data_IF_107619279018
#
_entry.id   IF_107619279018
#
_cell.length_a   1.000
_cell.length_b   1.000
_cell.length_c   1.000
_cell.angle_alpha   90.00
_cell.angle_beta   90.00
_cell.angle_gamma   90.00
#
_symmetry.space_group_name_H-M   'P 1'
#
loop_
_entity.id
_entity.type
_entity.pdbx_description
1 polymer ?
#
# COMPACT_ATOMS: atom_id res chain seq x y z
N UNK A 1 15.56 -26.85 -27.14
CA UNK A 1 15.59 -25.66 -28.77
C UNK A 1 16.35 -24.44 -28.39
N UNK A 2 17.37 -24.05 -29.52
CA UNK A 2 18.43 -22.50 -29.17
C UNK A 2 17.06 -21.65 -28.96
N UNK A 3 17.13 -20.83 -27.95
CA UNK A 3 16.88 -19.55 -27.95
C UNK A 3 17.34 -19.05 -28.73
N UNK A 4 16.87 -18.20 -29.90
CA UNK A 4 17.59 -17.50 -30.74
C UNK A 4 18.73 -16.41 -30.03
N UNK A 5 19.52 -16.42 -31.01
CA UNK A 5 20.83 -15.39 -30.34
C UNK A 5 20.55 -14.68 -29.84
N UNK A 6 19.61 -13.77 -31.12
CA UNK A 6 18.99 -12.31 -31.42
C UNK A 6 18.03 -12.11 -29.79
N UNK A 7 16.94 -12.88 -29.59
CA UNK A 7 16.30 -13.05 -28.41
C UNK A 7 17.39 -12.92 -26.99
N UNK A 8 18.03 -14.15 -27.37
CA UNK A 8 19.24 -14.19 -25.69
C UNK A 8 19.61 -13.07 -25.28
N UNK A 9 20.43 -11.85 -26.66
CA UNK A 9 21.04 -11.48 -26.77
C UNK A 9 20.48 -9.76 -25.93
N UNK A 10 19.26 -9.74 -26.16
CA UNK A 10 17.76 -8.98 -25.91
C UNK A 10 17.51 -8.89 -24.53
N UNK A 11 17.28 -10.57 -23.77
CA UNK A 11 17.41 -10.66 -22.43
C UNK A 11 18.34 -9.98 -21.47
N UNK A 12 19.46 -10.36 -22.10
CA UNK A 12 20.95 -10.29 -21.18
C UNK A 12 20.90 -8.09 -21.06
N UNK A 13 20.56 -7.71 -22.22
CA UNK A 13 20.39 -5.92 -22.00
C UNK A 13 19.01 -5.16 -21.74
N UNK A 14 18.43 -6.83 -20.92
CA UNK A 14 17.14 -6.10 -20.56
C UNK A 14 17.64 -4.86 -19.33
N UNK A 15 16.50 -3.85 -19.18
CA UNK A 15 16.72 -2.70 -18.31
C UNK A 15 16.09 -3.23 -17.10
N UNK A 16 16.82 -2.96 -15.39
CA UNK A 16 16.24 -3.46 -14.41
C UNK A 16 14.74 -2.55 -13.90
N UNK A 17 13.94 -2.13 -14.43
CA UNK A 17 13.04 -1.36 -15.06
C UNK A 17 11.50 -1.96 -14.72
N UNK A 18 10.67 -2.10 -14.29
CA UNK A 18 9.33 -1.99 -14.98
C UNK A 18 8.77 -1.94 -16.19
N UNK A 19 8.18 -2.61 -16.65
CA UNK A 19 7.72 -2.87 -18.24
C UNK A 19 7.15 -3.90 -18.53
N UNK A 20 6.54 -4.13 -19.66
CA UNK A 20 5.43 -4.92 -20.59
C UNK A 20 6.88 -5.82 -21.58
N UNK A 21 7.02 -7.11 -21.74
CA UNK A 21 7.58 -7.89 -23.09
C UNK A 21 6.42 -8.41 -23.33
N UNK A 22 6.67 -8.80 -25.14
CA UNK A 22 6.03 -8.98 -25.89
C UNK A 22 6.83 -9.67 -26.77
N UNK A 23 6.78 -11.17 -26.90
CA UNK A 23 6.89 -12.17 -27.97
C UNK A 23 6.01 -12.28 -29.34
N UNK A 24 6.41 -12.27 -29.98
CA UNK A 24 6.11 -12.10 -31.59
C UNK A 24 6.79 -13.20 -32.31
N UNK A 25 5.86 -14.02 -33.38
CA UNK A 25 6.57 -14.62 -34.43
C UNK A 25 7.41 -14.21 -35.59
N UNK A 26 7.59 -14.84 -36.74
CA UNK A 26 8.49 -14.41 -37.70
C UNK A 26 7.93 -13.69 -38.39
N UNK A 27 6.18 -13.83 -38.61
CA UNK A 27 5.15 -12.93 -39.23
C UNK A 27 4.61 -11.68 -38.79
N UNK A 28 5.05 -11.77 -37.53
CA UNK A 28 4.98 -10.40 -36.72
C UNK A 28 3.54 -10.30 -35.79
N UNK A 29 3.28 -11.59 -35.54
CA UNK A 29 1.90 -11.86 -34.50
C UNK A 29 2.39 -11.85 -33.74
N UNK A 30 1.53 -11.37 -32.12
CA UNK A 30 1.39 -11.09 -31.03
C UNK A 30 1.59 -12.46 -30.33
N UNK A 31 2.00 -13.33 -29.82
CA UNK A 31 2.18 -14.86 -29.20
C UNK A 31 1.40 -14.91 -27.66
N UNK A 32 2.62 -14.05 -26.84
CA UNK A 32 2.40 -13.57 -25.44
C UNK A 32 2.82 -12.31 -25.04
N UNK A 33 1.99 -11.63 -24.30
CA UNK A 33 2.23 -10.70 -23.66
C UNK A 33 2.39 -10.83 -21.67
N UNK A 34 3.34 -10.06 -21.20
CA UNK A 34 3.50 -9.92 -19.98
C UNK A 34 4.20 -8.99 -18.98
N UNK A 35 3.71 -8.64 -17.79
CA UNK A 35 4.43 -7.76 -16.90
C UNK A 35 5.56 -8.19 -16.16
N UNK A 36 6.16 -7.13 -16.06
CA UNK A 36 7.43 -7.31 -14.93
C UNK A 36 7.80 -5.87 -14.32
N UNK A 37 8.03 -6.06 -13.30
CA UNK A 37 8.14 -5.59 -11.92
C UNK A 37 10.15 -4.89 -12.32
N UNK A 38 10.86 -6.16 -12.60
CA UNK A 38 11.75 -5.77 -13.09
C UNK A 38 12.23 -6.98 -14.28
N UNK A 39 12.13 -5.99 -15.63
CA UNK A 39 12.52 -6.86 -16.95
C UNK A 39 13.73 -7.76 -17.01
N UNK A 40 14.76 -7.06 -16.44
CA UNK A 40 15.77 -8.17 -16.23
C UNK A 40 15.24 -9.44 -16.14
N UNK A 41 15.09 -9.71 -14.45
CA UNK A 41 15.11 -10.71 -13.91
C UNK A 41 13.97 -11.35 -14.23
N UNK A 42 12.73 -10.77 -14.77
CA UNK A 42 11.60 -11.62 -15.39
C UNK A 42 12.10 -12.02 -16.44
N UNK A 43 12.78 -11.56 -17.32
CA UNK A 43 13.60 -11.83 -18.71
C UNK A 43 14.55 -13.39 -19.00
N UNK A 44 15.09 -13.26 -17.88
CA UNK A 44 16.20 -13.97 -17.66
C UNK A 44 15.58 -15.56 -16.80
N UNK A 45 14.08 -15.48 -16.30
CA UNK A 45 13.23 -16.85 -16.23
C UNK A 45 13.18 -17.36 -17.63
N UNK A 46 13.20 -16.89 -19.11
CA UNK A 46 12.85 -17.53 -19.95
C UNK A 46 14.38 -18.19 -20.86
N UNK A 47 15.23 -17.83 -20.25
CA UNK A 47 16.61 -17.60 -20.77
C UNK A 47 17.13 -19.59 -19.63
N UNK A 48 16.10 -20.00 -19.05
CA UNK A 48 16.44 -21.71 -18.35
C UNK A 48 15.86 -22.53 -19.78
N UNK A 49 16.95 -23.53 -19.24
CA UNK A 49 16.55 -24.94 -19.85
C UNK A 49 15.18 -25.26 -20.21
N UNK A 50 14.53 -25.99 -21.10
CA UNK A 50 13.48 -26.33 -21.39
C UNK A 50 12.86 -27.54 -20.44
N UNK A 51 13.97 -27.91 -19.71
CA UNK A 51 13.32 -29.47 -18.70
C UNK A 51 12.22 -28.34 -17.56
N UNK A 52 12.78 -27.19 -17.08
CA UNK A 52 12.52 -25.89 -15.93
C UNK A 52 11.49 -25.25 -16.63
N UNK A 53 10.54 -25.34 -18.22
CA UNK A 53 9.58 -24.44 -18.27
C UNK A 53 8.61 -24.90 -18.16
N UNK A 54 7.25 -24.16 -18.02
CA UNK A 54 5.96 -24.87 -18.47
C UNK A 54 5.88 -25.29 -19.88
N UNK A 55 5.07 -26.29 -19.76
CA UNK A 55 4.62 -26.69 -21.26
C UNK A 55 4.20 -25.32 -22.42
N UNK A 56 3.46 -24.96 -21.71
CA UNK A 56 2.75 -23.77 -22.27
C UNK A 56 4.13 -22.42 -22.78
N UNK A 57 5.58 -22.28 -21.50
CA UNK A 57 6.22 -21.30 -21.72
C UNK A 57 6.93 -22.30 -23.09
N UNK A 58 7.19 -23.27 -23.04
CA UNK A 58 7.70 -23.99 -23.54
C UNK A 58 7.37 -23.41 -25.49
N UNK A 59 6.16 -24.06 -25.42
CA UNK A 59 5.25 -23.92 -26.62
C UNK A 59 5.34 -22.72 -27.27
N UNK A 60 5.43 -21.24 -26.58
CA UNK A 60 5.27 -19.69 -27.18
C UNK A 60 6.55 -19.87 -27.33
N UNK A 61 7.73 -19.96 -26.50
CA UNK A 61 8.97 -19.89 -27.01
C UNK A 61 9.46 -20.64 -28.28
N UNK A 62 9.31 -21.88 -28.43
CA UNK A 62 9.27 -22.21 -29.61
C UNK A 62 9.07 -21.69 -31.21
N UNK A 63 8.05 -20.73 -31.01
CA UNK A 63 7.07 -20.13 -32.05
C UNK A 63 8.36 -18.46 -31.91
N UNK A 64 8.53 -17.91 -31.08
CA UNK A 64 8.88 -16.71 -30.43
C UNK A 64 10.50 -16.55 -31.27
N UNK A 65 10.44 -15.20 -32.06
CA UNK A 65 11.43 -14.58 -33.10
C UNK A 65 11.71 -13.71 -32.77
N UNK A 66 11.31 -12.53 -32.14
CA UNK A 66 11.21 -11.40 -31.90
C UNK A 66 10.41 -11.49 -30.13
N UNK A 67 11.64 -10.50 -29.79
CA UNK A 67 11.40 -10.05 -28.20
C UNK A 67 11.43 -8.65 -28.29
N UNK A 68 10.00 -7.92 -27.76
CA UNK A 68 10.07 -6.31 -27.44
C UNK A 68 9.68 -6.05 -25.99
N UNK A 69 10.61 -5.15 -25.71
CA UNK A 69 9.81 -4.51 -24.12
C UNK A 69 9.68 -3.30 -24.31
N UNK A 70 8.78 -3.05 -23.31
CA UNK A 70 8.24 -1.28 -23.14
C UNK A 70 8.45 -0.62 -21.68
N UNK A 71 9.13 -0.26 -21.77
CA UNK A 71 9.63 0.29 -20.63
C UNK A 71 8.40 1.46 -20.13
N UNK A 72 8.48 1.40 -18.62
CA UNK A 72 7.10 1.72 -18.16
C UNK A 72 7.78 2.67 -16.68
N UNK A 73 7.29 3.79 -15.72
CA UNK A 73 7.53 3.82 -14.75
C UNK A 73 7.17 4.03 -13.53
N UNK A 74 6.30 2.75 -13.23
CA UNK A 74 5.44 2.07 -12.36
C UNK A 74 4.73 0.45 -12.67
N UNK A 75 4.82 -0.29 -11.46
CA UNK A 75 4.02 -1.23 -11.68
C UNK A 75 3.05 -1.53 -11.91
N UNK A 76 1.82 0.11 -11.81
CA UNK A 76 0.65 -0.16 -11.91
C UNK A 76 0.29 0.76 -13.57
N UNK A 77 1.37 1.15 -14.16
CA UNK A 77 1.55 1.40 -15.82
C UNK A 77 1.63 0.42 -16.30
N UNK A 78 2.31 -0.50 -15.65
CA UNK A 78 2.69 -2.08 -16.37
C UNK A 78 1.54 -2.77 -16.41
N UNK A 79 0.93 -2.61 -15.37
CA UNK A 79 -0.33 -3.40 -15.28
C UNK A 79 -1.54 -3.24 -16.03
N UNK A 80 -2.01 -1.92 -16.22
CA UNK A 80 -2.79 -1.36 -16.96
C UNK A 80 -2.04 -1.49 -18.37
N UNK A 81 -1.34 -1.46 -19.06
CA UNK A 81 -0.40 -1.18 -20.65
C UNK A 81 -0.94 -2.51 -20.84
N UNK A 82 -0.38 -4.09 -19.90
CA UNK A 82 -0.60 -5.26 -19.71
C UNK A 82 -2.18 -5.40 -20.48
N UNK A 83 -2.98 -4.88 -19.58
CA UNK A 83 -4.55 -5.44 -19.76
C UNK A 83 -4.78 -4.88 -21.23
N UNK A 84 -4.59 -3.60 -21.36
CA UNK A 84 -5.10 -2.71 -22.61
C UNK A 84 -4.33 -4.02 -23.90
N UNK A 85 -2.87 -4.27 -24.02
CA UNK A 85 -2.63 -4.83 -24.91
C UNK A 85 -2.58 -6.39 -24.96
N UNK A 86 -3.38 -6.88 -24.32
CA UNK A 86 -4.15 -8.25 -24.11
C UNK A 86 -5.19 -8.36 -24.80
N UNK A 87 -6.09 -6.93 -24.25
CA UNK A 87 -7.34 -6.48 -24.95
C UNK A 87 -7.40 -6.07 -25.95
N UNK A 88 -6.53 -5.73 -27.11
CA UNK A 88 -6.66 -5.09 -27.94
C UNK A 88 -6.31 -6.32 -29.19
N UNK A 89 -4.75 -6.93 -28.88
CA UNK A 89 -4.04 -7.63 -29.54
C UNK A 89 -4.84 -9.11 -29.55
N UNK A 90 -5.04 -9.06 -28.36
CA UNK A 90 -5.98 -11.22 -28.00
C UNK A 90 -4.85 -12.05 -28.02
N UNK A 91 -3.60 -12.02 -27.41
CA UNK A 91 -2.46 -12.91 -28.03
C UNK A 91 -2.66 -14.59 -27.30
N UNK A 92 -2.62 -15.68 -28.49
CA UNK A 92 -2.82 -17.07 -28.36
C UNK A 92 -2.55 -17.18 -27.28
N UNK A 93 -1.58 -16.96 -26.19
CA UNK A 93 -1.11 -17.91 -25.00
C UNK A 93 -1.30 -17.19 -24.04
N UNK A 94 -1.85 -15.79 -23.80
CA UNK A 94 -2.74 -15.04 -23.06
C UNK A 94 -3.94 -15.56 -22.76
N UNK A 95 -4.78 -16.07 -23.83
CA UNK A 95 -6.36 -16.55 -23.36
C UNK A 95 -6.54 -17.89 -23.12
N UNK A 96 -5.57 -18.52 -23.61
CA UNK A 96 -5.92 -20.18 -23.09
C UNK A 96 -5.45 -20.49 -21.74
N UNK A 97 -4.89 -19.81 -21.18
CA UNK A 97 -4.18 -19.77 -19.61
C UNK A 97 -5.60 -19.37 -18.71
N UNK A 98 -6.73 -19.68 -18.34
CA UNK A 98 -7.36 -18.98 -17.77
C UNK A 98 -7.35 -19.84 -16.20
N UNK A 99 -6.13 -20.02 -15.54
CA UNK A 99 -5.73 -19.98 -14.32
C UNK A 99 -7.09 -19.70 -13.14
N UNK A 100 -7.46 -20.37 -12.47
CA UNK A 100 -8.43 -20.31 -11.20
C UNK A 100 -8.20 -19.07 -10.90
N UNK A 101 -8.43 -17.84 -11.07
CA UNK A 101 -8.30 -16.61 -10.27
C UNK A 101 -9.23 -15.88 -11.39
N UNK A 102 -10.67 -15.83 -10.58
CA UNK A 102 -11.62 -15.73 -11.75
C UNK A 102 -11.32 -13.87 -12.00
N UNK A 103 -11.35 -13.50 -13.46
CA UNK A 103 -10.90 -12.23 -13.45
C UNK A 103 -11.91 -11.25 -13.27
N UNK A 104 -11.32 -10.03 -13.31
CA UNK A 104 -12.51 -8.69 -12.54
C UNK A 104 -12.15 -7.64 -13.85
N UNK A 105 -13.53 -7.32 -13.95
CA UNK A 105 -13.76 -6.13 -15.09
C UNK A 105 -14.15 -4.81 -14.01
N UNK A 106 -14.31 -3.76 -14.95
CA UNK A 106 -14.20 -2.61 -14.20
C UNK A 106 -15.76 -2.23 -15.24
N UNK A 107 -16.59 -1.99 -15.27
CA UNK A 107 -18.31 -1.35 -15.70
C UNK A 107 -18.11 -0.45 -15.58
N UNK A 108 -18.25 0.39 -16.42
CA UNK A 108 -18.75 1.70 -16.47
C UNK A 108 -20.21 1.69 -17.26
N UNK A 109 -21.28 1.89 -16.32
CA UNK A 109 -22.62 1.43 -17.14
C UNK A 109 -22.95 2.86 -17.79
N UNK A 110 -24.30 2.20 -18.60
CA UNK A 110 -24.47 3.52 -19.65
C UNK A 110 -26.06 3.99 -19.15
N UNK A 111 -26.15 3.97 -17.86
CA UNK A 111 -27.58 4.31 -17.13
C UNK A 111 -27.49 5.95 -17.22
N UNK A 112 -28.59 6.52 -16.75
CA UNK A 112 -28.21 7.88 -16.59
C UNK A 112 -27.80 8.38 -15.90
N UNK A 113 -27.52 8.14 -14.45
CA UNK A 113 -26.47 8.54 -13.91
C UNK A 113 -25.18 6.93 -13.76
N UNK A 114 -24.12 7.43 -15.05
CA UNK A 114 -23.24 6.04 -14.89
C UNK A 114 -22.70 5.07 -13.81
N UNK A 115 -23.11 4.31 -13.64
CA UNK A 115 -22.11 3.18 -12.56
C UNK A 115 -20.79 2.42 -12.14
N UNK A 116 -19.60 2.86 -11.80
CA UNK A 116 -18.49 2.65 -11.42
C UNK A 116 -18.68 1.38 -10.86
N UNK A 117 -18.66 -0.22 -11.49
CA UNK A 117 -18.65 -1.27 -10.69
C UNK A 117 -17.79 -2.50 -11.06
N UNK A 118 -17.88 -3.68 -9.98
CA UNK A 118 -16.64 -4.21 -10.67
C UNK A 118 -17.73 -5.98 -10.90
N UNK A 119 -17.30 -6.15 -12.20
CA UNK A 119 -18.17 -7.68 -13.16
C UNK A 119 -17.13 -8.88 -13.63
N UNK A 120 -17.19 -9.60 -13.72
CA UNK A 120 -16.65 -11.07 -13.59
C UNK A 120 -16.91 -11.33 -15.50
N UNK A 121 -17.77 -10.75 -15.83
CA UNK A 121 -18.34 -11.42 -17.19
C UNK A 121 -18.40 -9.79 -17.91
N UNK A 122 -18.19 -10.08 -19.61
CA UNK A 122 -18.33 -8.54 -19.89
C UNK A 122 -19.88 -8.86 -20.68
N UNK A 123 -20.89 -8.37 -20.27
CA UNK A 123 -22.07 -8.01 -21.14
C UNK A 123 -22.27 -7.27 -21.88
N UNK A 124 -22.43 -7.78 -23.16
CA UNK A 124 -22.83 -6.77 -24.37
C UNK A 124 -24.02 -5.95 -24.02
N UNK A 125 -23.99 -4.61 -24.16
CA UNK A 125 -25.13 -3.39 -24.13
C UNK A 125 -25.41 -2.88 -22.88
N UNK A 126 -24.51 -3.45 -21.62
CA UNK A 126 -24.53 -3.01 -20.23
C UNK A 126 -23.26 -1.73 -19.74
N UNK A 127 -23.03 -0.95 -20.76
CA UNK A 127 -22.04 -0.19 -20.70
C UNK A 127 -20.74 -0.82 -21.12
N UNK A 128 -19.67 -0.14 -21.02
CA UNK A 128 -17.95 -0.28 -21.23
C UNK A 128 -17.15 -1.22 -20.03
N UNK A 129 -16.61 -2.50 -20.46
CA UNK A 129 -15.91 -2.87 -19.36
C UNK A 129 -14.50 -2.93 -19.66
N UNK A 130 -13.56 -2.92 -18.92
CA UNK A 130 -12.30 -2.45 -18.58
C UNK A 130 -11.37 -3.51 -17.86
N UNK A 131 -10.84 -4.35 -18.83
CA UNK A 131 -9.96 -6.00 -17.50
C UNK A 131 -9.78 -6.68 -18.90
N UNK A 132 -9.35 -7.86 -18.61
CA UNK A 132 -9.51 -8.43 -17.16
C UNK A 132 -8.16 -7.86 -16.31
N UNK A 133 -8.97 -7.59 -14.86
CA UNK A 133 -7.70 -7.54 -13.89
C UNK A 133 -6.99 -8.69 -13.33
N UNK A 134 -5.42 -8.91 -13.32
CA UNK A 134 -5.21 -10.06 -12.52
C UNK A 134 -5.41 -10.54 -11.21
N UNK A 135 -5.87 -9.24 -10.49
CA UNK A 135 -6.11 -9.06 -8.74
C UNK A 135 -7.31 -8.51 -8.87
N UNK A 136 -7.88 -9.39 -7.98
CA UNK A 136 -9.79 -8.38 -7.54
C UNK A 136 -8.71 -7.64 -5.98
N UNK A 137 -8.12 -8.15 -5.21
CA UNK A 137 -7.92 -7.37 -4.29
C UNK A 137 -7.01 -5.89 -4.47
N UNK A 138 -6.19 -5.62 -5.12
CA UNK A 138 -5.13 -4.21 -6.03
C UNK A 138 -5.98 -3.72 -7.20
N UNK A 139 -7.24 -4.44 -7.63
CA UNK A 139 -7.87 -3.77 -8.46
C UNK A 139 -9.10 -2.41 -7.55
N UNK A 140 -9.70 -3.50 -6.27
CA UNK A 140 -10.52 -2.76 -5.71
C UNK A 140 -9.65 -1.70 -4.85
N UNK A 141 -8.75 -2.01 -4.12
CA UNK A 141 -7.76 -0.81 -4.02
C UNK A 141 -7.80 0.52 -4.86
N UNK A 142 -6.98 0.08 -5.79
CA UNK A 142 -6.72 1.08 -7.30
C UNK A 142 -8.10 2.02 -7.21
N UNK A 143 -9.24 1.39 -7.44
CA UNK A 143 -10.57 1.89 -7.62
C UNK A 143 -10.75 3.02 -6.34
N UNK A 144 -10.29 2.38 -5.10
CA UNK A 144 -10.88 3.64 -3.80
C UNK A 144 -9.90 4.65 -3.90
N UNK A 145 -8.98 4.55 -4.41
CA UNK A 145 -7.75 5.77 -4.43
C UNK A 145 -8.28 6.22 -5.47
N UNK A 146 -8.77 5.97 -6.50
CA UNK A 146 -9.01 6.53 -8.11
C UNK A 146 -10.37 7.51 -7.33
N UNK A 147 -11.42 6.86 -6.77
CA UNK A 147 -12.58 7.60 -6.46
C UNK A 147 -12.62 8.59 -5.48
N UNK A 148 -11.75 9.04 -4.88
CA UNK A 148 -10.64 10.01 -3.97
C UNK A 148 -10.52 11.39 -5.09
N UNK A 149 -9.77 11.04 -6.23
CA UNK A 149 -9.54 11.93 -7.02
C UNK A 149 -11.00 11.55 -8.18
N UNK A 150 -11.24 11.09 -8.54
CA UNK A 150 -12.74 11.54 -9.39
C UNK A 150 -13.61 10.54 -8.72
N UNK A 151 -14.49 11.13 -8.66
CA UNK A 151 -15.89 11.04 -7.46
C UNK A 151 -16.60 10.68 -8.47
N UNK A 152 -17.23 9.40 -8.03
CA UNK A 152 -18.34 8.29 -8.30
C UNK A 152 -19.00 7.88 -8.00
N UNK A 153 -20.61 6.85 -8.98
CA UNK A 153 -21.09 6.42 -7.93
C UNK A 153 -21.02 5.14 -8.50
N UNK A 154 -21.20 3.97 -7.30
CA UNK A 154 -20.76 2.67 -7.36
C UNK A 154 -22.54 1.80 -7.37
N UNK A 155 -23.33 2.80 -6.61
CA UNK A 155 -24.64 2.26 -6.62
C UNK A 155 -25.79 3.22 -6.89
N UNK A 156 -26.59 2.55 -7.75
CA UNK A 156 -27.86 3.52 -8.02
C UNK A 156 -28.50 4.58 -6.50
N UNK A 157 -28.80 5.47 -6.89
CA UNK A 157 -29.37 6.80 -6.23
C UNK A 157 -31.10 5.96 -5.98
N UNK A 158 -31.22 4.94 -5.00
CA UNK A 158 -31.99 4.52 -4.21
C UNK A 158 -33.11 6.10 -3.45
N UNK A 159 -33.28 6.69 -3.16
CA UNK A 159 -33.89 7.64 -2.64
C UNK A 159 -33.00 8.90 -2.18
N UNK A 160 -34.43 9.92 -1.59
CA UNK A 160 -33.91 11.07 -1.73
C UNK A 160 -33.26 11.82 -0.87
N UNK A 161 -32.59 11.09 0.42
CA UNK A 161 -31.79 11.47 1.21
C UNK A 161 -30.52 11.15 1.09
N UNK A 162 -29.55 11.62 1.92
CA UNK A 162 -28.26 12.12 2.04
C UNK A 162 -27.47 10.98 1.69
N UNK A 163 -26.86 10.38 1.13
CA UNK A 163 -26.01 9.65 1.07
C UNK A 163 -24.24 9.70 1.43
N UNK A 164 -23.90 8.86 2.43
CA UNK A 164 -22.49 9.18 3.25
C UNK A 164 -21.31 9.25 2.19
N UNK A 165 -21.64 8.76 1.50
CA UNK A 165 -20.35 8.85 -0.09
C UNK A 165 -20.27 10.33 -0.78
N UNK A 166 -21.23 11.19 -0.85
CA UNK A 166 -21.52 12.63 -1.14
C UNK A 166 -21.05 13.02 -0.53
N UNK A 167 -21.56 13.05 1.23
CA UNK A 167 -21.30 13.64 1.87
C UNK A 167 -19.47 14.16 2.65
N UNK A 168 -18.90 12.64 2.16
CA UNK A 168 -17.37 12.44 2.15
C UNK A 168 -16.86 12.80 0.71
N UNK A 169 -17.40 13.80 -0.47
CA UNK A 169 -16.64 13.72 -1.53
C UNK A 169 -16.87 12.49 -2.51
N UNK A 170 -16.90 11.73 -2.10
CA UNK A 170 -16.79 10.41 -2.92
C UNK A 170 -17.85 9.68 -3.73
N UNK A 171 -18.92 11.08 -3.92
CA UNK A 171 -19.55 10.33 -5.55
C UNK A 171 -20.26 11.99 -5.59
N UNK A 172 -20.46 12.87 -6.52
CA UNK A 172 -21.36 14.11 -6.53
C UNK A 172 -22.63 13.83 -6.59
N UNK A 173 -22.80 14.75 -5.74
CA UNK A 173 -24.20 15.69 -5.40
C UNK A 173 -25.30 15.58 -6.67
N UNK A 174 -25.82 14.55 -7.48
CA UNK A 174 -26.61 14.42 -8.17
C UNK A 174 -28.04 14.31 -7.70
N UNK A 175 -28.42 14.58 -6.60
CA UNK A 175 -29.77 14.44 -6.21
C UNK A 175 -31.03 15.33 -6.50
N UNK A 176 -32.12 14.81 -6.81
CA UNK A 176 -32.88 15.58 -8.00
C UNK A 176 -33.72 17.01 -6.63
N UNK A 177 -33.41 16.97 -5.43
CA UNK A 177 -33.93 18.15 -4.61
C UNK A 177 -32.97 19.37 -4.51
N UNK A 178 -32.06 19.03 -5.16
CA UNK A 178 -30.96 20.13 -6.02
C UNK A 178 -31.40 21.26 -6.78
N UNK A 179 -30.86 22.57 -6.56
CA UNK A 179 -31.51 23.77 -8.23
C UNK A 179 -30.90 22.81 -9.16
N UNK A 180 -32.09 22.80 -10.28
CA UNK A 180 -31.36 23.03 -11.78
C UNK A 180 -30.36 22.88 -12.10
N UNK A 181 -29.84 24.43 -11.76
CA UNK A 181 -28.28 24.72 -12.64
C UNK A 181 -27.42 24.07 -11.74
N UNK A 182 -27.07 24.16 -10.77
CA UNK A 182 -26.19 22.86 -9.85
C UNK A 182 -26.28 21.63 -10.02
N UNK A 183 -27.46 21.26 -10.75
CA UNK A 183 -27.64 19.57 -10.77
C UNK A 183 -27.31 19.39 -12.21
N UNK A 184 -27.36 20.43 -13.32
CA UNK A 184 -26.84 20.34 -14.77
C UNK A 184 -25.35 20.53 -14.22
N UNK A 185 -24.27 21.40 -13.69
CA UNK A 185 -22.92 21.89 -13.26
C UNK A 185 -22.20 20.49 -12.53
N UNK A 186 -23.42 19.97 -11.67
CA UNK A 186 -22.81 18.70 -11.24
C UNK A 186 -22.28 17.26 -12.13
N UNK A 187 -23.74 17.45 -13.29
CA UNK A 187 -23.60 16.26 -14.53
C UNK A 187 -22.70 16.71 -15.47
N UNK A 188 -22.43 17.48 -15.61
CA UNK A 188 -20.81 18.00 -16.48
C UNK A 188 -19.93 17.72 -15.62
N UNK A 189 -19.91 18.25 -14.92
CA UNK A 189 -18.19 17.44 -14.01
C UNK A 189 -18.15 16.17 -13.85
N UNK A 190 -19.42 15.46 -13.25
CA UNK A 190 -19.25 14.02 -13.26
C UNK A 190 -18.52 13.03 -14.54
N UNK A 191 -19.25 13.46 -15.65
CA UNK A 191 -19.13 13.03 -16.82
C UNK A 191 -17.58 13.44 -17.63
N UNK A 192 -17.05 14.36 -16.85
CA UNK A 192 -15.49 15.03 -17.17
C UNK A 192 -14.81 13.52 -16.64
N UNK A 193 -15.26 13.60 -15.13
CA UNK A 193 -14.35 12.56 -14.22
C UNK A 193 -14.43 11.60 -14.50
N UNK A 194 -15.35 10.86 -15.15
CA UNK A 194 -16.17 9.52 -15.58
C UNK A 194 -14.98 9.56 -17.07
N UNK A 195 -14.70 10.73 -17.82
CA UNK A 195 -13.61 10.98 -18.76
C UNK A 195 -12.04 10.36 -18.35
N UNK A 196 -11.74 11.37 -17.35
CA UNK A 196 -10.54 10.89 -16.85
C UNK A 196 -10.58 9.28 -16.33
N UNK A 197 -11.28 9.13 -15.48
CA UNK A 197 -11.40 7.60 -15.09
C UNK A 197 -11.00 6.59 -16.38
N UNK A 198 -11.84 6.58 -17.31
CA UNK A 198 -11.14 5.73 -18.43
C UNK A 198 -10.42 5.81 -18.91
N UNK A 199 -9.88 7.07 -19.00
CA UNK A 199 -8.71 7.04 -19.87
C UNK A 199 -7.48 6.82 -19.41
N UNK A 200 -7.32 6.72 -17.66
CA UNK A 200 -6.33 5.95 -16.32
C UNK A 200 -6.52 4.83 -16.54
N UNK A 201 -7.52 4.30 -16.64
CA UNK A 201 -7.74 2.33 -16.70
C UNK A 201 -7.20 2.13 -18.21
N UNK A 202 -7.67 2.91 -19.29
CA UNK A 202 -7.33 2.38 -20.63
C UNK A 202 -5.60 2.77 -20.59
N UNK A 203 -5.24 3.04 -19.19
CA UNK A 203 -3.55 3.04 -19.28
C UNK A 203 -2.54 4.23 -19.85
N UNK A 204 -3.87 5.40 -20.29
CA UNK A 204 -3.48 6.88 -20.98
C UNK A 204 -3.55 7.52 -19.57
N UNK A 205 -1.97 7.38 -18.69
CA UNK A 205 -2.24 8.25 -17.65
C UNK A 205 -1.49 9.69 -17.59
N UNK A 206 -0.39 9.33 -18.65
CA UNK A 206 0.51 10.73 -19.29
C UNK A 206 -0.34 11.73 -19.43
N UNK A 207 -1.59 11.70 -20.59
CA UNK A 207 -2.55 12.53 -21.07
C UNK A 207 -3.54 12.58 -19.91
N UNK A 208 -3.58 11.94 -19.13
CA UNK A 208 -4.41 12.28 -17.54
C UNK A 208 -4.02 13.80 -17.01
N UNK A 209 -2.94 13.41 -16.82
CA UNK A 209 -1.96 14.65 -16.06
C UNK A 209 -1.59 15.79 -16.60
N UNK A 210 -1.39 15.83 -18.12
CA UNK A 210 -1.68 16.73 -18.78
C UNK A 210 -3.00 17.59 -19.07
N UNK A 211 -4.17 16.76 -19.29
CA UNK A 211 -5.23 17.71 -19.05
C UNK A 211 -5.65 18.77 -17.64
N UNK A 212 -5.08 17.75 -16.47
CA UNK A 212 -5.17 18.11 -15.43
C UNK A 212 -4.50 19.16 -15.63
N UNK A 213 -2.98 19.81 -15.50
CA UNK A 213 -1.99 19.85 -15.59
C UNK A 213 -2.34 21.61 -16.48
N UNK A 214 -2.95 21.33 -17.55
CA UNK A 214 -3.38 22.69 -18.31
C UNK A 214 -4.44 23.09 -17.65
N UNK A 215 -5.44 22.59 -16.71
CA UNK A 215 -6.81 22.88 -16.20
C UNK A 215 -6.67 23.78 -14.91
N UNK A 216 -5.54 23.32 -14.31
CA UNK A 216 -5.34 23.91 -12.97
C UNK A 216 -4.25 25.09 -13.53
N UNK A 217 -3.67 25.54 -14.63
CA UNK A 217 -2.97 26.43 -15.20
C UNK A 217 -4.33 27.38 -15.63
N UNK A 218 -5.04 27.22 -16.23
CA UNK A 218 -6.12 27.70 -16.48
C UNK A 218 -7.08 28.73 -15.40
N UNK A 219 -6.88 27.81 -14.80
CA UNK A 219 -7.76 27.69 -13.10
C UNK A 219 -6.92 28.99 -12.62
N UNK A 220 -5.35 28.80 -12.66
CA UNK A 220 -4.25 30.11 -11.70
C UNK A 220 -4.36 30.90 -12.64
N UNK A 221 -4.61 31.42 -13.56
CA UNK A 221 -4.55 32.34 -14.70
C UNK A 221 -6.33 33.25 -14.29
N UNK A 222 -7.07 32.86 -14.29
CA UNK A 222 -8.70 32.96 -13.94
C UNK A 222 -8.37 33.63 -12.71
N UNK A 223 -7.27 33.49 -11.49
CA UNK A 223 -7.41 33.91 -10.19
C UNK A 223 -8.29 32.70 -9.15
N UNK A 224 -8.62 31.57 -9.69
CA UNK A 224 -9.73 30.45 -9.26
C UNK A 224 -8.55 29.38 -8.26
N UNK A 225 -8.02 30.28 -7.55
CA UNK A 225 -6.79 29.76 -6.49
C UNK A 225 -7.35 28.32 -6.22
N UNK A 226 -8.37 28.14 -5.33
CA UNK A 226 -9.09 27.01 -4.60
C UNK A 226 -9.02 25.56 -5.63
N UNK A 227 -9.44 26.14 -6.45
CA UNK A 227 -10.03 24.94 -7.80
C UNK A 227 -8.76 24.49 -7.88
N UNK A 228 -7.50 25.60 -8.43
CA UNK A 228 -6.36 25.09 -8.83
C UNK A 228 -5.70 23.86 -8.16
N UNK A 229 -5.82 24.59 -6.42
CA UNK A 229 -5.29 24.05 -5.60
C UNK A 229 -5.61 22.22 -5.53
N UNK A 230 -6.94 22.40 -5.57
CA UNK A 230 -7.94 20.77 -5.77
C UNK A 230 -7.52 20.09 -6.84
N UNK A 231 -6.96 20.56 -8.24
CA UNK A 231 -6.47 20.01 -9.23
C UNK A 231 -5.10 19.59 -9.09
N UNK A 232 -4.44 20.40 -8.52
CA UNK A 232 -3.12 19.93 -8.03
C UNK A 232 -2.94 19.00 -6.84
N UNK A 233 -3.67 18.77 -5.55
CA UNK A 233 -3.73 17.61 -5.07
C UNK A 233 -4.37 16.25 -6.07
N UNK A 234 -4.81 16.64 -6.62
CA UNK A 234 -5.75 15.45 -7.87
C UNK A 234 -4.29 15.13 -8.46
N UNK A 235 -3.35 15.72 -9.07
CA UNK A 235 -2.46 15.20 -9.76
C UNK A 235 -1.08 14.67 -8.37
N UNK A 236 -0.93 14.96 -7.53
CA UNK A 236 -0.35 14.72 -6.60
C UNK A 236 -0.85 13.08 -6.02
N UNK A 237 -1.96 13.12 -6.27
CA UNK A 237 -2.48 11.99 -5.68
C UNK A 237 -2.82 10.90 -6.77
N UNK A 238 -2.57 11.35 -7.72
CA UNK A 238 -2.05 10.16 -9.09
C UNK A 238 -0.71 10.05 -8.75
N UNK A 239 -0.33 10.82 -8.60
CA UNK A 239 1.64 10.46 -8.96
C UNK A 239 1.86 9.38 -7.84
N UNK A 240 1.22 9.64 -6.56
CA UNK A 240 1.99 8.69 -5.53
C UNK A 240 0.95 7.40 -5.56
N UNK A 241 -0.26 7.30 -6.57
CA UNK A 241 -0.43 6.07 -6.63
C UNK A 241 0.18 5.13 -7.98
N UNK A 242 1.01 6.22 -8.41
CA UNK A 242 2.29 5.35 -9.61
C UNK A 242 3.67 5.47 -9.03
N UNK A 243 3.70 6.05 -7.79
CA UNK A 243 4.61 5.70 -7.32
C UNK A 243 4.67 4.42 -6.38
N UNK A 244 5.46 3.62 -6.89
CA UNK A 244 5.42 2.15 -6.59
C UNK A 244 4.97 1.49 -4.99
N UNK A 245 3.55 1.47 -4.82
CA UNK A 245 2.85 1.38 -3.71
C UNK A 245 3.54 0.23 -2.66
N UNK A 246 3.79 0.92 -1.39
CA UNK A 246 4.02 -0.64 -0.66
C UNK A 246 3.38 -1.49 -0.38
N UNK A 247 2.40 -2.08 -1.05
CA UNK A 247 1.96 -4.04 -1.40
C UNK A 247 2.75 -4.79 -1.68
N UNK A 248 3.26 -5.25 -0.68
CA UNK A 248 3.93 -6.52 -0.64
C UNK A 248 5.02 -6.99 -1.75
N UNK A 249 5.12 -6.35 -2.73
CA UNK A 249 5.95 -6.56 -4.06
C UNK A 249 7.48 -5.74 -3.62
N UNK A 250 7.33 -4.77 -3.09
CA UNK A 250 8.17 -3.96 -2.77
C UNK A 250 9.24 -4.49 -1.57
N UNK A 251 9.12 -5.54 -0.59
CA UNK A 251 10.53 -6.31 0.26
C UNK A 251 11.34 -6.95 -0.54
N UNK A 252 11.18 -6.94 -2.02
CA UNK A 252 12.45 -7.84 -2.67
C UNK A 252 13.35 -7.44 -3.73
N UNK A 253 12.78 -5.86 -3.71
CA UNK A 253 13.06 -5.24 -5.39
C UNK A 253 14.43 -3.74 -4.46
N UNK A 254 14.43 -3.83 -3.04
CA UNK A 254 15.19 -2.37 -2.85
C UNK A 254 16.08 -3.50 -1.45
N UNK A 255 15.84 -4.14 -0.95
CA UNK A 255 15.92 -5.14 0.42
C UNK A 255 17.73 -3.88 0.45
N UNK A 256 18.40 -4.21 -0.76
CA UNK A 256 19.90 -3.19 -0.29
C UNK A 256 19.79 -1.70 0.27
N UNK A 257 19.09 -1.16 -0.27
CA UNK A 257 18.52 0.46 -0.01
C UNK A 257 17.92 -0.03 1.12
N UNK A 258 16.80 -0.73 1.52
CA UNK A 258 15.67 -0.54 2.54
C UNK A 258 16.71 -0.69 3.88
N UNK A 259 17.81 -1.82 3.57
CA UNK A 259 19.17 -2.46 4.94
C UNK A 259 19.79 -0.95 5.34
N UNK A 260 20.12 -0.07 3.85
CA UNK A 260 21.45 0.83 3.95
C UNK A 260 20.61 2.16 4.78
N UNK A 261 19.44 2.48 5.05
CA UNK A 261 18.44 3.25 5.24
C UNK A 261 18.49 2.73 6.63
N UNK A 262 17.69 1.67 7.17
CA UNK A 262 17.42 1.08 8.22
C UNK A 262 19.31 1.09 8.90
N UNK A 263 20.04 0.66 8.42
CA UNK A 263 21.47 0.87 8.83
C UNK A 263 22.07 2.23 9.24
N UNK A 264 21.43 3.50 8.45
CA UNK A 264 21.46 5.03 8.91
C UNK A 264 20.99 5.15 9.88
N UNK A 265 19.84 4.87 9.73
CA UNK A 265 18.66 5.24 10.99
C UNK A 265 19.24 4.97 12.40
N UNK A 266 19.80 3.34 12.45
CA UNK A 266 19.72 3.11 13.69
C UNK A 266 21.53 3.55 14.10
N UNK A 267 22.27 3.69 13.29
CA UNK A 267 23.16 4.58 13.46
C UNK A 267 23.15 6.39 14.02
N UNK A 268 22.13 6.31 13.16
CA UNK A 268 21.75 8.23 13.98
C UNK A 268 21.11 7.94 15.44
N UNK A 269 20.16 6.87 15.61
CA UNK A 269 19.63 6.76 17.01
C UNK A 269 20.73 6.20 17.61
N UNK A 270 22.12 4.99 17.56
CA UNK A 270 22.68 4.90 18.60
C UNK A 270 23.28 6.21 19.06
N UNK A 271 23.51 7.20 17.79
CA UNK A 271 24.84 8.20 18.26
C UNK A 271 23.33 9.22 19.20
N UNK A 272 22.09 9.30 18.75
CA UNK A 272 21.30 9.78 19.46
C UNK A 272 21.26 9.68 21.28
N UNK A 273 21.17 8.31 21.32
CA UNK A 273 20.66 7.60 22.56
C UNK A 273 22.19 7.46 23.44
N UNK A 274 23.10 7.29 22.44
CA UNK A 274 24.58 7.13 23.32
C UNK A 274 25.15 5.41 23.60
N UNK A 275 24.21 5.38 22.89
CA UNK A 275 24.65 3.67 23.10
C UNK A 275 25.59 3.13 21.50
N UNK A 276 26.21 2.41 22.10
CA UNK A 276 27.37 1.91 21.26
C UNK A 276 26.94 1.16 19.49
N UNK A 277 26.07 0.08 19.93
CA UNK A 277 25.11 -0.46 18.69
C UNK A 277 23.70 -1.25 19.02
N UNK A 278 22.87 -0.66 17.92
CA UNK A 278 21.75 -1.04 18.26
C UNK A 278 21.23 -1.99 17.34
N UNK A 279 20.78 -3.50 17.68
CA UNK A 279 20.69 -4.39 16.55
C UNK A 279 19.17 -4.46 17.02
N UNK A 280 18.48 -4.74 17.86
CA UNK A 280 17.30 -5.02 18.11
C UNK A 280 16.33 -3.62 18.93
N UNK A 281 15.06 -3.57 18.53
CA UNK A 281 14.02 -2.64 19.00
C UNK A 281 13.21 -3.13 19.30
N UNK A 282 12.46 -3.35 20.63
CA UNK A 282 11.58 -3.51 21.13
C UNK A 282 10.24 -3.09 21.24
N UNK A 283 9.17 -2.58 20.52
CA UNK A 283 7.88 -1.47 20.58
C UNK A 283 6.87 -2.41 21.35
N UNK A 284 6.04 -1.54 21.99
CA UNK A 284 5.08 -1.95 22.68
C UNK A 284 3.71 -0.54 22.88
N UNK A 285 2.75 -1.39 22.43
CA UNK A 285 0.72 -0.77 22.69
C UNK A 285 0.39 -1.30 23.38
N UNK A 286 -0.49 -0.52 24.66
CA UNK A 286 -1.29 -0.84 25.20
C UNK A 286 -3.20 -1.14 24.63
N UNK A 287 -3.68 -2.29 24.37
CA UNK A 287 -5.00 -2.21 23.83
C UNK A 287 -5.82 -2.96 24.48
N UNK A 288 -7.00 -1.17 24.44
CA UNK A 288 -8.16 -1.82 25.78
C UNK A 288 -9.37 -2.10 25.11
N UNK A 289 -10.16 -2.97 25.38
CA UNK A 289 -11.38 -2.96 24.90
C UNK A 289 -12.19 -3.13 26.38
N UNK A 290 -13.04 -2.14 26.11
CA UNK A 290 -14.31 -2.11 26.91
C UNK A 290 -14.88 -3.01 27.74
N UNK A 291 -14.04 -3.48 28.80
CA UNK A 291 -15.11 -4.29 29.95
C UNK A 291 -14.38 -5.35 30.48
N UNK A 292 -12.94 -6.32 29.74
CA UNK A 292 -12.92 -8.08 30.07
C UNK A 292 -11.43 -8.05 29.92
N UNK A 293 -11.09 -7.91 28.73
CA UNK A 293 -9.61 -8.53 28.13
C UNK A 293 -8.86 -7.54 27.72
N UNK A 294 -7.44 -6.72 28.45
CA UNK A 294 -6.54 -5.70 27.81
C UNK A 294 -5.31 -6.58 27.50
N UNK A 295 -4.97 -6.05 26.27
CA UNK A 295 -3.78 -6.73 25.35
C UNK A 295 -2.42 -5.84 25.57
N UNK A 296 -1.24 -6.19 25.97
CA UNK A 296 -0.52 -5.54 25.07
C UNK A 296 0.13 -5.88 24.19
N UNK A 297 0.71 -5.56 23.13
CA UNK A 297 1.06 -5.92 22.26
C UNK A 297 2.12 -5.64 21.92
N UNK A 298 3.47 -6.69 21.29
CA UNK A 298 5.21 -6.26 21.40
C UNK A 298 5.31 -6.36 20.17
N UNK A 299 5.81 -5.60 19.38
CA UNK A 299 6.59 -5.73 17.88
C UNK A 299 8.07 -5.86 18.41
N UNK A 300 8.87 -6.10 17.19
CA UNK A 300 9.90 -6.18 16.91
C UNK A 300 10.79 -5.73 15.80
N UNK A 301 11.74 -5.17 15.88
CA UNK A 301 12.39 -4.65 14.74
C UNK A 301 14.29 -5.05 15.11
N UNK A 302 14.40 -5.75 13.99
CA UNK A 302 16.00 -6.44 14.07
C UNK A 302 16.37 -5.71 12.70
N UNK A 303 17.82 -5.08 12.82
CA UNK A 303 18.58 -4.39 12.06
C UNK A 303 17.33 -2.96 11.44
N UNK A 304 16.42 -2.61 11.97
CA UNK A 304 16.18 -1.19 11.34
C UNK A 304 14.72 -1.75 10.97
N UNK A 305 14.31 -3.00 10.69
CA UNK A 305 13.41 -3.67 9.82
C UNK A 305 12.34 -4.57 10.71
N UNK A 306 10.94 -4.55 10.27
CA UNK A 306 9.96 -5.15 11.28
C UNK A 306 10.11 -6.99 11.05
N UNK A 307 10.54 -7.52 12.19
CA UNK A 307 10.46 -8.72 12.32
C UNK A 307 9.15 -9.35 12.79
N UNK A 308 8.06 -9.84 12.18
CA UNK A 308 6.98 -10.31 12.38
C UNK A 308 6.94 -11.46 12.87
N UNK A 309 8.00 -12.99 12.77
CA UNK A 309 7.96 -14.05 13.61
C UNK A 309 8.13 -13.67 15.58
N UNK A 310 8.75 -12.91 15.43
CA UNK A 310 8.93 -12.46 16.77
C UNK A 310 7.92 -11.36 17.69
N UNK A 311 6.90 -10.74 16.75
CA UNK A 311 5.74 -10.29 17.50
C UNK A 311 4.88 -11.15 18.65
N UNK A 312 4.36 -10.49 19.44
CA UNK A 312 3.70 -11.24 20.54
C UNK A 312 2.42 -10.58 21.21
N UNK A 313 1.76 -11.04 21.48
CA UNK A 313 0.59 -10.58 22.58
C UNK A 313 0.39 -11.08 23.54
N UNK A 314 0.93 -10.08 24.74
CA UNK A 314 0.49 -10.40 26.03
C UNK A 314 -1.33 -10.35 26.72
N UNK A 315 -1.79 -11.76 27.29
CA UNK A 315 -3.01 -11.38 27.56
C UNK A 315 -3.03 -10.38 29.26
N UNK A 316 -2.88 -9.09 29.71
CA UNK A 316 -3.25 -8.66 30.83
C UNK A 316 -4.15 -9.27 31.53
N UNK A 317 -3.79 -9.87 33.26
CA UNK A 317 -4.79 -10.21 34.38
C UNK A 317 -5.31 -9.23 34.11
N UNK A 318 -6.74 -9.38 35.10
CA UNK A 318 -7.58 -8.31 35.36
C UNK A 318 -7.04 -6.79 36.72
N UNK A 319 -7.09 -5.99 36.45
CA UNK A 319 -6.43 -5.16 37.31
C UNK A 319 -8.06 -4.54 37.86
N UNK A 320 -8.23 -4.32 39.00
CA UNK A 320 -9.33 -3.89 39.68
C UNK A 320 -9.73 -2.21 39.42
N UNK A 321 -8.67 -1.72 38.76
CA UNK A 321 -8.95 -0.51 37.88
C UNK A 321 -7.78 -0.50 36.40
N UNK A 322 -8.44 -0.05 35.27
CA UNK A 322 -7.92 -0.12 33.98
C UNK A 322 -6.64 1.13 33.98
N UNK A 323 -5.51 0.63 34.24
CA UNK A 323 -4.35 1.87 34.21
C UNK A 323 -3.12 0.92 33.29
N UNK A 324 -2.92 1.91 32.31
CA UNK A 324 -2.74 0.99 31.02
C UNK A 324 -1.27 1.44 31.15
N UNK A 325 -0.46 2.00 32.03
CA UNK A 325 1.01 1.73 32.56
C UNK A 325 1.76 0.61 33.40
N UNK A 326 0.54 0.43 34.07
CA UNK A 326 0.36 -1.29 34.95
C UNK A 326 0.45 -2.02 34.16
N UNK A 327 -0.33 -1.98 33.46
CA UNK A 327 -0.74 -2.95 32.31
C UNK A 327 0.52 -3.31 31.26
N UNK A 328 1.27 -2.36 30.83
CA UNK A 328 2.98 -2.11 30.42
C UNK A 328 3.71 -2.95 31.07
N UNK A 329 3.64 -2.37 32.05
CA UNK A 329 4.92 -3.09 33.47
C UNK A 329 4.23 -4.65 33.53
N UNK A 330 3.16 -5.13 34.10
CA UNK A 330 2.92 -6.28 33.79
C UNK A 330 3.46 -7.11 32.35
N UNK A 331 3.28 -6.70 31.23
CA UNK A 331 3.66 -7.34 29.96
C UNK A 331 4.80 -7.27 29.94
N UNK A 332 5.84 -6.43 29.72
CA UNK A 332 7.61 -6.31 30.20
C UNK A 332 7.96 -7.36 31.49
N UNK A 333 7.43 -7.31 32.35
CA UNK A 333 7.71 -8.06 33.75
C UNK A 333 7.88 -9.90 33.33
N UNK A 334 6.43 -10.21 32.18
CA UNK A 334 6.52 -11.59 31.72
C UNK A 334 7.44 -11.41 30.41
N UNK A 335 7.47 -10.71 29.81
CA UNK A 335 8.42 -10.49 28.77
C UNK A 335 10.07 -11.14 29.22
N UNK A 336 10.29 -10.61 30.43
CA UNK A 336 11.84 -10.59 30.74
C UNK A 336 11.76 -11.93 31.46
N UNK A 337 10.84 -13.06 32.23
CA UNK A 337 10.64 -14.30 32.31
C UNK A 337 11.08 -15.07 31.09
N UNK A 338 10.87 -15.10 29.76
CA UNK A 338 11.30 -15.64 28.71
C UNK A 338 12.85 -15.80 28.40
N UNK A 339 13.61 -16.39 28.97
CA UNK A 339 15.53 -16.13 28.72
C UNK A 339 15.71 -16.74 27.01
N UNK A 340 14.39 -17.26 26.89
CA UNK A 340 14.67 -18.00 25.18
C UNK A 340 14.57 -17.08 24.14
N UNK A 341 13.86 -15.58 24.37
CA UNK A 341 14.02 -14.69 23.68
C UNK A 341 15.04 -13.59 23.30
N UNK A 342 15.74 -13.51 22.49
CA UNK A 342 16.95 -12.63 22.33
C UNK A 342 16.34 -10.98 23.24
N UNK A 343 17.82 -10.94 23.99
CA UNK A 343 16.89 -9.15 24.69
C UNK A 343 17.16 -8.35 23.65
N UNK A 344 16.40 -7.08 24.08
CA UNK A 344 16.43 -5.79 23.25
C UNK A 344 17.68 -4.89 23.38
N UNK A 345 17.83 -4.11 22.83
CA UNK A 345 18.90 -3.21 22.89
C UNK A 345 18.42 -1.70 23.46
N UNK A 346 16.81 -2.09 23.01
CA UNK A 346 16.48 -0.45 23.17
C UNK A 346 14.57 -0.77 23.46
N UNK A 347 13.65 0.02 24.19
CA UNK A 347 12.53 -0.44 24.24
C UNK A 347 11.92 0.78 24.29
N UNK A 348 10.82 0.83 23.25
CA UNK A 348 10.14 1.95 22.80
C UNK A 348 8.57 1.67 23.42
N UNK A 349 7.94 2.75 24.16
CA UNK A 349 6.52 2.74 24.92
C UNK A 349 6.35 3.76 24.31
N UNK A 350 4.60 3.08 23.07
CA UNK A 350 3.85 4.50 22.86
C UNK A 350 3.32 5.69 24.04
N UNK A 351 3.87 6.59 24.97
CA UNK A 351 3.95 6.86 26.24
C UNK A 351 4.11 8.17 26.73
N UNK A 352 3.94 8.61 27.40
CA UNK A 352 4.09 10.23 28.28
C UNK A 352 4.79 10.02 29.17
N UNK A 353 5.43 10.58 30.01
CA UNK A 353 6.25 10.95 30.88
C UNK A 353 5.93 9.99 32.25
N UNK A 354 4.26 10.17 32.49
CA UNK A 354 4.28 9.62 33.07
C UNK A 354 3.85 7.55 33.20
N UNK A 355 3.73 7.72 32.16
CA UNK A 355 3.35 6.11 31.58
C UNK A 355 5.15 5.44 31.92
N UNK A 356 5.87 6.10 31.61
CA UNK A 356 7.31 5.74 31.67
C UNK A 356 7.67 5.77 32.68
N UNK A 357 7.44 6.95 33.49
CA UNK A 357 7.71 6.42 35.67
C UNK A 357 7.48 5.32 36.19
N UNK A 358 5.90 4.77 35.31
CA UNK A 358 5.47 4.09 36.26
C UNK A 358 5.81 2.26 35.72
N UNK A 359 6.19 2.15 34.65
CA UNK A 359 7.31 1.24 33.79
C UNK A 359 8.20 1.10 34.50
N UNK A 360 9.06 1.98 34.56
CA UNK A 360 10.34 1.94 35.09
C UNK A 360 11.07 1.55 36.70
N UNK A 361 9.49 1.90 37.61
CA UNK A 361 9.51 1.85 38.96
C UNK A 361 9.30 0.56 39.32
N UNK A 362 8.46 0.00 38.12
CA UNK A 362 8.17 -1.58 38.04
C UNK A 362 9.41 -2.40 37.83
N UNK A 363 10.20 -2.29 37.30
CA UNK A 363 11.30 -2.82 36.42
C UNK A 363 12.57 -2.55 37.07
N UNK A 364 12.97 -2.49 38.23
CA UNK A 364 14.06 -2.54 39.25
C UNK A 364 15.49 -3.04 38.78
N UNK A 365 15.49 -3.57 37.85
CA UNK A 365 16.93 -4.48 37.55
C UNK A 365 16.83 -4.82 35.90
N UNK A 366 16.42 -3.80 35.33
CA UNK A 366 16.98 -4.14 33.70
C UNK A 366 17.96 -3.18 33.37
N UNK A 367 18.91 -3.65 32.75
CA UNK A 367 19.83 -2.92 32.06
C UNK A 367 19.78 -2.29 30.86
N UNK A 368 18.64 -2.31 30.30
CA UNK A 368 17.99 -1.97 28.91
C UNK A 368 17.01 -0.52 28.44
N UNK A 369 18.08 0.24 27.86
CA UNK A 369 17.30 1.55 27.44
C UNK A 369 15.99 1.69 27.44
N UNK A 370 14.83 2.07 28.45
CA UNK A 370 13.61 2.48 27.78
C UNK A 370 13.30 3.77 27.77
N UNK A 371 12.88 4.09 26.51
CA UNK A 371 12.59 5.35 26.15
C UNK A 371 10.74 5.49 25.66
N UNK A 372 10.36 6.69 26.09
CA UNK A 372 8.85 6.96 25.29
C UNK A 372 8.49 7.65 23.83
N UNK A 373 7.40 7.52 23.35
CA UNK A 373 7.50 8.41 22.07
C UNK A 373 5.93 8.99 22.04
N UNK A 374 5.62 10.57 22.22
CA UNK A 374 4.66 11.22 22.64
C UNK A 374 3.76 10.97 20.66
N UNK A 375 2.27 10.48 20.90
CA UNK A 375 1.49 10.56 19.82
C UNK A 375 1.17 11.53 18.73
N UNK A 376 1.28 12.72 19.71
CA UNK A 376 0.58 14.35 18.93
C UNK A 376 1.46 15.51 18.98
N UNK A 377 2.95 15.17 19.66
CA UNK A 377 4.19 16.16 19.51
C UNK A 377 5.33 15.34 19.11
N UNK A 378 4.96 13.96 18.81
CA UNK A 378 6.53 13.43 18.29
C UNK A 378 7.44 13.79 19.52
N UNK A 379 7.47 13.90 20.91
CA UNK A 379 8.81 14.59 21.67
C UNK A 379 9.41 12.55 22.03
N UNK A 380 10.01 12.75 21.96
CA UNK A 380 11.05 11.99 22.78
C UNK A 380 11.75 11.57 24.06
N UNK A 381 10.55 11.10 25.04
CA UNK A 381 11.47 10.71 26.79
C UNK A 381 12.37 9.80 26.87
N UNK A 382 13.29 10.46 27.02
CA UNK A 382 14.70 9.73 27.78
C UNK A 382 14.50 9.90 29.50
N UNK A 383 14.48 8.62 30.21
CA UNK A 383 15.26 8.52 31.41
C UNK A 383 16.82 9.10 32.09
N UNK A 384 17.06 10.20 32.59
CA UNK A 384 18.17 10.32 33.15
C UNK A 384 17.94 11.02 34.75
N UNK A 385 18.97 9.59 35.19
CA UNK A 385 18.74 9.94 36.56
C UNK A 385 17.81 10.43 37.99
N UNK A 386 16.75 9.51 37.78
CA UNK A 386 15.53 10.09 37.98
C UNK A 386 14.72 10.84 37.75
N UNK A 387 14.80 11.54 36.62
CA UNK A 387 14.36 12.86 35.95
C UNK A 387 14.19 12.19 34.25
N UNK A 388 13.48 13.12 33.92
CA UNK A 388 13.32 12.63 32.25
C UNK A 388 13.33 14.36 31.17
N UNK A 389 14.69 13.78 30.76
CA UNK A 389 14.55 14.70 29.29
C UNK A 389 14.19 14.49 28.31
N UNK A 390 13.38 15.38 27.58
CA UNK A 390 11.75 15.72 26.90
C UNK A 390 13.18 16.48 25.32
N UNK A 391 12.85 15.61 24.19
CA UNK A 391 13.45 15.78 23.11
C UNK A 391 12.18 16.29 21.49
N UNK A 392 12.47 17.58 21.55
CA UNK A 392 11.47 17.62 20.22
C UNK A 392 12.24 17.27 19.10
N UNK A 393 12.70 16.26 18.36
CA UNK A 393 13.52 16.21 16.94
C UNK A 393 12.84 16.87 15.79
N UNK A 394 13.81 17.09 15.19
CA UNK A 394 13.42 17.79 13.46
C UNK A 394 12.41 16.53 13.01
N UNK A 395 11.29 17.05 12.10
CA UNK A 395 10.43 16.48 11.83
C UNK A 395 10.69 14.55 10.96
N UNK A 396 11.91 15.13 10.13
CA UNK A 396 12.71 14.54 9.42
C UNK A 396 13.49 13.89 9.48
N UNK A 397 14.27 13.89 11.13
CA UNK A 397 15.69 12.81 11.62
C UNK A 397 15.32 11.48 11.53
N UNK A 398 16.21 10.87 11.17
CA UNK A 398 16.00 9.59 10.73
C UNK A 398 15.97 8.93 11.71
N UNK A 399 16.59 9.08 12.43
CA UNK A 399 15.90 8.61 14.19
C UNK A 399 14.70 8.75 14.70
N UNK A 400 14.11 9.62 14.14
CA UNK A 400 12.44 9.63 14.66
C UNK A 400 11.85 8.85 13.86
N UNK A 401 11.53 8.93 12.51
CA UNK A 401 11.37 8.49 11.59
C UNK A 401 11.86 6.92 11.91
N UNK A 402 12.63 6.08 11.84
CA UNK A 402 12.45 4.82 12.68
C UNK A 402 11.76 4.18 14.09
N UNK A 403 11.28 5.71 14.98
CA UNK A 403 11.36 5.67 16.08
C UNK A 403 9.66 5.64 16.28
N UNK A 404 8.87 6.19 14.85
CA UNK A 404 7.73 6.28 14.69
C UNK A 404 7.25 4.94 13.82
N UNK A 405 8.11 4.43 13.06
CA UNK A 405 7.64 3.19 12.43
C UNK A 405 7.97 2.15 13.58
N UNK A 406 8.10 2.22 14.51
CA UNK A 406 8.40 1.44 15.42
C UNK A 406 7.12 1.45 16.27
N UNK A 407 6.43 2.67 16.64
CA UNK A 407 5.58 2.83 17.33
C UNK A 407 3.94 2.43 16.77
N UNK A 408 3.78 3.13 15.50
CA UNK A 408 3.08 2.77 14.29
C UNK A 408 2.78 1.67 13.81
N UNK A 409 3.54 0.71 13.81
CA UNK A 409 3.87 -0.89 13.81
C UNK A 409 3.38 -1.25 15.17
N UNK A 410 3.86 -1.17 16.17
CA UNK A 410 2.86 -1.34 17.50
C UNK A 410 1.14 -1.14 17.35
N UNK A 411 1.10 -0.03 17.13
CA UNK A 411 -0.33 0.76 17.04
C UNK A 411 -1.08 -0.38 16.36
N UNK A 412 -0.61 -0.44 15.07
CA UNK A 412 -1.04 -1.25 13.75
C UNK A 412 -1.12 -3.07 14.35
N UNK A 413 -0.41 -3.40 15.11
CA UNK A 413 -0.57 -4.81 15.34
C UNK A 413 -1.49 -5.06 16.50
N UNK A 414 -1.85 -4.13 17.33
CA UNK A 414 -2.47 -3.88 18.63
C UNK A 414 -4.41 -4.17 18.00
N UNK A 415 -4.35 -3.04 17.19
CA UNK A 415 -5.69 -2.60 16.59
C UNK A 415 -6.18 -3.98 15.33
N UNK A 416 -5.15 -4.37 14.67
CA UNK A 416 -5.42 -5.63 14.10
C UNK A 416 -6.15 -7.09 15.09
N UNK A 417 -5.39 -7.12 15.99
CA UNK A 417 -5.91 -8.12 17.07
C UNK A 417 -7.15 -8.01 17.82
N UNK A 418 -7.65 -6.86 18.00
CA UNK A 418 -9.04 -6.11 18.41
C UNK A 418 -9.90 -6.11 17.23
N UNK A 419 -9.40 -6.17 16.58
CA UNK A 419 -10.50 -6.40 15.10
C UNK A 419 -11.07 -8.01 15.21
N UNK A 420 -9.90 -8.59 15.34
CA UNK A 420 -10.20 -10.13 15.09
C UNK A 420 -10.45 -10.63 16.36
N UNK A 421 -10.50 -9.97 18.03
CA UNK A 421 -11.06 -11.06 18.88
C UNK A 421 -12.64 -10.37 18.85
N UNK A 422 -13.03 -8.99 18.42
CA UNK A 422 -14.45 -8.76 17.96
C UNK A 422 -15.10 -8.97 17.45
N UNK A 423 -14.17 -9.49 15.68
CA UNK A 423 -15.29 -11.13 14.58
C UNK A 423 -15.07 -12.02 15.27
N UNK A 424 -14.15 -12.81 16.09
CA UNK A 424 -14.77 -14.11 16.98
C UNK A 424 -15.83 -13.92 17.54
N UNK A 425 -15.66 -12.99 18.76
CA UNK A 425 -16.79 -12.54 19.57
C UNK A 425 -18.23 -12.59 18.72
N UNK A 426 -18.31 -11.97 18.15
CA UNK A 426 -19.57 -11.86 17.14
C UNK A 426 -20.60 -12.92 16.29
N UNK A 427 -18.69 -13.96 15.79
CA UNK A 427 -19.46 -15.27 15.68
C UNK A 427 -20.13 -16.25 16.35
N UNK A 428 -19.92 -16.04 17.77
CA UNK A 428 -20.02 -17.41 19.22
C UNK A 428 -21.19 -16.66 19.61
N UNK A 429 -22.10 -15.42 19.41
CA UNK A 429 -23.22 -15.06 19.87
C UNK A 429 -24.29 -15.26 18.61
#
# INVERSE_FOLDING_TARGET
MVIIQSIFTKIQNAPQTPGIYIFKNQTGEVLYIGKAINLKKRLLYYAKSEEDLTPKTANFLAQARKLEYVIVDSDLEAILLEINLIRTLKPKYNITSKDDKRPLYVQITNDEIPLVKTARMEVKGQGEFIGPFPSAQKLKSILKHLRKIFPYHSASLRSKKSNLYIDLGLAPNLLQNQNAKLLNKNKKQYQKDLRRLRLFLKGKIKKVIQILEKEMKEKALKQEYEKAQELKQQIEAIQDLLLPSPQIGQYLTNYSLKLELAKSQLKNLSQFLGIDEIYRIEGYDIANTAGTNATASMVVFEKGLPNTSQYRHFKIRKLDKPNDPLMMAQALQRRFTHPEWAMPDLILLDGGKGQLSVVLKNLLKLNIPIIGLTKKEEKIIIPDNHKFKTITPPFDAPYLLLLRAVRDEAHRFATTYHKKVREKKMIKN
#
